data_IF_869597060241
#
_entry.id   IF_869597060241
#
_cell.length_a   1.000
_cell.length_b   1.000
_cell.length_c   1.000
_cell.angle_alpha   90.00
_cell.angle_beta   90.00
_cell.angle_gamma   90.00
#
_symmetry.space_group_name_H-M   'P 1'
#
loop_
_entity.id
_entity.type
_entity.pdbx_description
1 polymer ?
#
# COMPACT_ATOMS: atom_id res chain seq x y z
N UNK A 1 9.09 -36.63 10.45
CA UNK A 1 10.45 -35.84 9.80
C UNK A 1 10.16 -34.40 9.75
N UNK A 2 9.34 -33.90 8.79
CA UNK A 2 8.70 -32.81 8.49
C UNK A 2 8.86 -31.59 9.37
N UNK A 3 7.64 -31.88 10.36
CA UNK A 3 7.21 -31.35 11.43
C UNK A 3 8.02 -30.98 12.85
N UNK A 4 9.00 -31.67 12.77
CA UNK A 4 9.99 -31.58 14.21
C UNK A 4 10.92 -30.55 13.58
N UNK A 5 11.90 -30.62 12.43
CA UNK A 5 12.66 -30.03 11.72
C UNK A 5 12.34 -28.36 11.65
N UNK A 6 10.81 -28.28 10.83
CA UNK A 6 10.13 -26.95 11.08
C UNK A 6 10.18 -26.37 12.53
N UNK A 7 9.58 -27.10 13.77
CA UNK A 7 9.31 -26.64 15.08
C UNK A 7 10.96 -26.19 15.66
N UNK A 8 11.64 -27.08 15.34
CA UNK A 8 12.99 -26.20 15.92
C UNK A 8 13.98 -25.37 14.98
N UNK A 9 13.39 -25.19 13.93
CA UNK A 9 13.44 -23.94 13.03
C UNK A 9 13.05 -22.68 13.23
N UNK A 10 11.76 -22.58 13.64
CA UNK A 10 11.07 -21.73 14.00
C UNK A 10 11.40 -21.33 15.72
N UNK A 11 11.77 -22.22 16.38
CA UNK A 11 12.37 -21.89 17.69
C UNK A 11 13.58 -21.62 17.80
N UNK A 12 14.56 -21.13 16.84
CA UNK A 12 15.46 -20.14 16.53
C UNK A 12 14.82 -18.92 16.86
N UNK A 13 15.04 -17.96 17.71
CA UNK A 13 14.12 -16.78 17.73
C UNK A 13 14.88 -15.52 16.58
N UNK A 14 16.41 -15.58 16.11
CA UNK A 14 16.72 -14.98 15.09
C UNK A 14 16.20 -15.38 14.09
N UNK A 15 15.96 -16.58 13.84
CA UNK A 15 15.06 -16.98 12.20
C UNK A 15 13.63 -16.62 12.33
N UNK A 16 12.69 -16.75 13.51
CA UNK A 16 11.44 -16.58 13.48
C UNK A 16 11.38 -15.10 13.86
N UNK A 17 12.44 -14.13 14.37
CA UNK A 17 12.14 -12.90 14.14
C UNK A 17 12.06 -12.10 12.94
N UNK A 18 13.40 -12.88 12.15
CA UNK A 18 13.53 -12.48 10.63
C UNK A 18 12.86 -12.86 10.00
N UNK A 19 12.14 -13.66 9.78
CA UNK A 19 10.76 -14.28 8.63
C UNK A 19 9.63 -13.50 9.15
N UNK A 20 9.20 -13.02 10.42
CA UNK A 20 8.29 -12.14 10.73
C UNK A 20 8.34 -10.99 10.29
N UNK A 21 9.84 -10.28 10.32
CA UNK A 21 9.63 -8.77 9.79
C UNK A 21 9.69 -8.92 8.61
N UNK A 22 10.20 -9.94 7.39
CA UNK A 22 10.39 -9.78 6.34
C UNK A 22 8.74 -10.18 5.89
N UNK A 23 7.88 -10.73 6.78
CA UNK A 23 6.15 -10.79 6.48
C UNK A 23 5.75 -9.69 7.19
N UNK A 24 5.86 -8.65 7.81
CA UNK A 24 5.45 -7.46 7.76
C UNK A 24 5.91 -6.57 7.00
N UNK A 25 6.81 -6.53 5.86
CA UNK A 25 7.72 -6.13 4.79
C UNK A 25 6.41 -6.00 3.98
N UNK A 26 6.31 -7.90 3.63
CA UNK A 26 5.44 -8.20 2.62
C UNK A 26 4.17 -7.83 2.54
N UNK A 27 3.75 -7.72 4.09
CA UNK A 27 2.35 -6.99 4.43
C UNK A 27 2.30 -5.64 3.74
N UNK A 28 2.94 -4.86 4.23
CA UNK A 28 2.36 -3.62 3.68
C UNK A 28 2.83 -3.43 1.92
N UNK A 29 3.13 -4.20 1.38
CA UNK A 29 3.58 -3.90 0.09
C UNK A 29 2.64 -4.78 -0.36
N UNK A 30 2.16 -5.78 -0.34
CA UNK A 30 0.79 -6.79 -0.72
C UNK A 30 -0.64 -5.91 -0.18
N UNK A 31 -1.13 -5.13 0.91
CA UNK A 31 -1.77 -4.57 0.98
C UNK A 31 -1.79 -3.10 0.45
N UNK A 32 -0.72 -2.45 -0.05
CA UNK A 32 -0.97 -0.92 -0.79
C UNK A 32 -0.68 -1.47 -2.17
N UNK A 33 -0.24 -2.92 -2.54
CA UNK A 33 -0.72 -3.08 -4.13
C UNK A 33 -1.68 -3.38 -4.54
N UNK A 34 -2.78 -3.71 -3.38
CA UNK A 34 -4.24 -4.17 -3.47
C UNK A 34 -5.22 -3.22 -3.79
N UNK A 35 -4.81 -2.11 -3.70
CA UNK A 35 -5.69 -0.65 -3.03
C UNK A 35 -5.26 0.68 -3.62
N UNK A 36 -3.92 0.64 -3.92
CA UNK A 36 -3.28 2.04 -4.42
C UNK A 36 -4.09 2.56 -5.16
N UNK A 37 -4.18 1.67 -6.28
CA UNK A 37 -5.19 2.10 -7.71
C UNK A 37 -6.34 2.70 -7.31
N UNK A 38 -7.25 1.91 -6.43
CA UNK A 38 -8.50 2.44 -6.38
C UNK A 38 -8.16 3.39 -5.41
N UNK A 39 -7.17 4.12 -4.67
CA UNK A 39 -6.70 4.90 -4.14
C UNK A 39 -6.54 6.09 -4.79
N UNK A 40 -5.47 5.83 -6.22
CA UNK A 40 -5.67 7.13 -6.76
C UNK A 40 -6.91 7.56 -8.09
N UNK A 41 -7.54 6.41 -8.00
CA UNK A 41 -9.10 6.66 -8.34
C UNK A 41 -9.76 7.23 -7.86
N UNK A 42 -9.29 7.30 -6.08
CA UNK A 42 -10.79 8.30 -5.17
C UNK A 42 -10.01 9.71 -4.90
N UNK A 43 -8.84 9.64 -4.74
CA UNK A 43 -8.05 10.67 -4.58
C UNK A 43 -7.98 11.47 -5.72
N UNK A 44 -7.47 11.36 -6.71
CA UNK A 44 -6.62 12.23 -8.10
C UNK A 44 -7.90 12.34 -9.22
N UNK A 45 -8.88 11.40 -9.00
CA UNK A 45 -10.00 11.20 -10.33
C UNK A 45 -9.47 10.56 -11.41
N UNK A 46 -8.49 9.29 -11.20
CA UNK A 46 -8.18 8.45 -12.70
C UNK A 46 -9.29 7.91 -12.86
N UNK A 47 -8.83 7.26 -14.14
CA UNK A 47 -9.58 5.96 -14.18
C UNK A 47 -8.69 4.79 -14.11
N UNK A 48 -9.74 3.79 -13.75
CA UNK A 48 -8.70 2.66 -12.99
C UNK A 48 -8.13 2.25 -13.51
N UNK A 49 -7.97 1.62 -15.28
CA UNK A 49 -6.82 1.25 -16.13
C UNK A 49 -5.53 2.50 -16.41
N UNK A 50 -5.85 3.95 -16.26
CA UNK A 50 -4.91 4.36 -16.46
C UNK A 50 -3.81 4.59 -15.01
N UNK A 51 -4.94 4.43 -13.46
CA UNK A 51 -4.29 4.18 -12.05
C UNK A 51 -3.45 3.15 -12.18
N UNK A 52 -3.71 1.61 -12.51
CA UNK A 52 -2.89 0.67 -12.65
C UNK A 52 -1.96 0.36 -13.53
N UNK A 53 -1.88 0.81 -14.97
CA UNK A 53 -1.26 1.06 -15.53
C UNK A 53 0.17 1.94 -15.03
N UNK A 54 -0.11 2.91 -14.73
CA UNK A 54 0.92 4.09 -14.43
C UNK A 54 2.07 3.69 -12.81
N UNK A 55 0.99 2.72 -11.84
CA UNK A 55 1.63 1.89 -10.85
C UNK A 55 2.35 1.10 -11.46
N UNK A 56 1.88 0.13 -12.48
CA UNK A 56 2.82 -0.79 -13.05
C UNK A 56 4.25 -0.53 -13.49
N UNK A 57 3.81 0.77 -14.02
CA UNK A 57 5.27 1.27 -14.81
C UNK A 57 5.98 2.49 -14.18
N UNK A 58 5.35 2.25 -13.15
CA UNK A 58 6.52 3.41 -12.25
C UNK A 58 6.40 2.52 -11.01
N UNK A 59 5.83 1.76 -9.90
CA UNK A 59 6.37 1.60 -8.97
C UNK A 59 6.68 0.00 -8.77
N UNK A 60 6.80 -1.04 -9.87
CA UNK A 60 7.66 -2.11 -10.41
C UNK A 60 8.96 -1.93 -10.76
N UNK A 61 9.14 -0.98 -11.49
CA UNK A 61 10.21 -0.66 -11.75
C UNK A 61 11.30 0.07 -10.65
N UNK A 62 10.60 0.97 -10.09
CA UNK A 62 11.30 1.52 -9.24
C UNK A 62 11.72 0.06 -7.83
N UNK A 63 10.82 -0.68 -7.26
CA UNK A 63 10.97 -1.71 -6.59
C UNK A 63 12.05 -2.88 -7.02
N UNK A 64 12.36 -2.80 -8.29
CA UNK A 64 13.53 -3.61 -9.18
C UNK A 64 14.95 -2.92 -8.37
N UNK A 65 14.87 -1.88 -9.15
CA UNK A 65 15.99 -0.75 -8.91
C UNK A 65 16.28 -0.99 -7.13
N UNK A 66 15.43 -0.83 -6.52
CA UNK A 66 15.50 -1.18 -4.62
C UNK A 66 15.91 -2.44 -4.10
N UNK A 67 15.49 -3.37 -4.81
CA UNK A 67 16.17 -4.82 -5.03
C UNK A 67 17.99 -5.18 -5.13
N UNK A 68 17.49 -4.07 -6.26
CA UNK A 68 19.42 -4.44 -7.29
C UNK A 68 20.28 -3.91 -6.13
N UNK A 69 19.87 -2.73 -5.77
CA UNK A 69 20.73 -1.48 -5.12
C UNK A 69 20.61 -1.83 -3.46
N UNK A 70 19.72 -2.74 -3.07
CA UNK A 70 19.95 -3.37 -1.80
C UNK A 70 20.80 -4.21 -2.30
N UNK A 71 21.47 -5.34 -2.99
CA UNK A 71 22.11 -5.85 -3.21
C UNK A 71 23.59 -5.93 -3.61
N UNK A 72 23.51 -4.56 -4.43
CA UNK A 72 24.55 -3.85 -4.21
C UNK A 72 25.32 -3.54 -3.24
N UNK A 73 24.80 -2.77 -2.42
CA UNK A 73 25.17 -2.14 -1.14
C UNK A 73 25.88 -3.25 -0.33
N UNK A 74 24.74 -4.40 -0.30
CA UNK A 74 25.16 -5.52 0.65
C UNK A 74 26.74 -5.88 -0.01
N UNK A 75 26.92 -6.01 -1.13
CA UNK A 75 28.35 -6.64 -2.15
C UNK A 75 29.39 -5.61 -1.55
N UNK A 76 29.00 -3.80 -1.89
CA UNK A 76 30.13 -3.33 -2.12
C UNK A 76 30.59 -3.14 -0.59
N UNK A 77 29.66 -2.88 0.34
CA UNK A 77 29.98 -2.30 1.78
C UNK A 77 30.51 -3.90 2.55
N UNK A 78 30.71 -4.98 1.78
CA UNK A 78 31.16 -6.83 2.28
C UNK A 78 30.60 -6.34 3.70
N UNK A 79 28.99 -6.10 3.54
CA UNK A 79 28.40 -6.23 5.20
C UNK A 79 28.00 -7.82 5.56
N UNK A 80 28.64 -7.59 6.87
CA UNK A 80 28.63 -8.64 8.03
C UNK A 80 26.98 -9.47 8.31
N UNK A 81 26.65 -10.21 8.64
CA UNK A 81 25.39 -10.48 9.24
C UNK A 81 24.36 -9.12 10.16
N UNK A 82 25.52 -9.05 10.80
CA UNK A 82 25.34 -7.74 11.84
C UNK A 82 25.08 -6.25 10.84
N UNK A 83 26.65 -6.18 9.79
CA UNK A 83 25.87 -5.10 9.04
C UNK A 83 24.64 -5.28 8.34
N UNK A 84 24.02 -6.54 8.06
CA UNK A 84 22.91 -6.42 6.90
C UNK A 84 21.61 -5.94 7.99
N UNK A 85 21.88 -6.51 9.14
CA UNK A 85 20.50 -6.17 9.87
C UNK A 85 20.41 -4.97 9.90
N UNK A 86 21.94 -4.14 10.64
CA UNK A 86 21.71 -2.38 10.70
C UNK A 86 21.33 -2.05 9.49
N UNK A 87 21.54 -2.67 8.01
CA UNK A 87 21.29 -1.68 7.10
C UNK A 87 19.04 -1.79 6.71
N UNK A 88 18.73 -3.47 7.13
CA UNK A 88 17.66 -3.33 6.95
C UNK A 88 16.89 -2.21 8.36
N UNK A 89 17.23 -2.05 9.24
CA UNK A 89 16.82 -1.69 10.04
C UNK A 89 16.49 0.08 9.78
N UNK A 90 17.30 0.33 8.96
CA UNK A 90 17.87 1.82 8.22
C UNK A 90 17.13 2.12 7.08
N UNK A 91 16.94 1.05 6.78
CA UNK A 91 15.83 1.18 5.57
C UNK A 91 14.19 1.01 5.70
N UNK A 92 14.24 0.20 6.86
CA UNK A 92 12.65 0.09 7.31
C UNK A 92 12.59 1.76 7.83
N UNK A 93 13.08 2.39 9.06
CA UNK A 93 13.04 3.80 9.70
C UNK A 93 12.97 4.68 8.57
N UNK A 94 13.69 4.98 7.26
CA UNK A 94 14.00 5.71 6.22
C UNK A 94 12.64 5.54 5.65
N UNK A 95 11.96 4.43 5.17
CA UNK A 95 11.12 3.79 4.41
C UNK A 95 9.54 4.14 5.99
N UNK A 96 9.44 4.05 6.24
CA UNK A 96 8.60 4.34 7.67
C UNK A 96 8.43 5.77 7.34
N UNK A 97 9.17 6.72 7.97
CA UNK A 97 9.13 8.16 7.46
C UNK A 97 8.82 8.86 6.32
N UNK A 98 9.20 8.01 5.52
CA UNK A 98 8.44 7.68 3.71
C UNK A 98 6.93 8.35 4.00
N UNK A 99 6.35 6.86 4.71
CA UNK A 99 5.18 6.65 4.80
C UNK A 99 3.99 7.56 5.42
N UNK A 100 4.81 8.09 6.80
CA UNK A 100 4.35 9.34 7.24
C UNK A 100 4.30 10.38 6.69
N UNK A 101 5.03 10.75 5.14
CA UNK A 101 4.56 11.95 4.76
C UNK A 101 3.50 11.66 3.65
N UNK A 102 2.63 10.69 3.33
CA UNK A 102 1.24 10.44 2.41
C UNK A 102 0.46 10.61 3.45
N UNK A 103 0.80 10.70 5.01
CA UNK A 103 -0.29 11.62 5.61
C UNK A 103 -0.97 12.87 5.33
N UNK A 104 0.00 13.40 4.96
CA UNK A 104 0.02 15.46 4.53
C UNK A 104 0.02 15.35 3.12
N UNK A 105 0.37 14.53 1.93
CA UNK A 105 -0.03 14.57 0.88
C UNK A 105 -1.25 13.57 0.46
N UNK A 106 -2.26 14.78 -0.24
CA UNK A 106 -3.90 13.99 -1.00
C UNK A 106 -4.57 15.05 -0.93
N UNK A 107 -6.03 14.78 -1.49
CA UNK A 107 -6.66 15.77 -1.76
C UNK A 107 -8.31 15.43 -1.15
N UNK A 108 -8.90 16.29 -0.39
CA UNK A 108 -10.02 16.22 0.17
C UNK A 108 -11.56 15.75 -0.76
N UNK A 109 -12.30 14.89 -0.33
CA UNK A 109 -13.06 14.61 -1.20
C UNK A 109 -14.09 15.89 -1.56
N UNK A 110 -14.35 16.91 -0.85
CA UNK A 110 -14.46 18.02 -1.16
C UNK A 110 -16.77 18.15 -0.99
N UNK A 111 -17.08 19.48 -0.86
CA UNK A 111 -18.47 18.94 -0.83
C UNK A 111 -19.45 18.26 -2.06
N UNK A 112 -19.94 16.89 -1.69
CA UNK A 112 -20.95 16.20 -2.08
C UNK A 112 -22.16 16.12 -1.80
N UNK A 113 -23.39 16.77 -2.91
CA UNK A 113 -24.59 17.00 -2.48
C UNK A 113 -25.49 15.85 -2.01
N UNK A 114 -26.14 16.01 -0.53
CA UNK A 114 -26.95 14.36 0.01
C UNK A 114 -26.51 13.72 0.74
N UNK A 115 -24.43 14.20 0.57
CA UNK A 115 -23.60 13.06 1.52
C UNK A 115 -23.15 14.07 2.34
N UNK A 116 -22.15 15.14 2.33
CA UNK A 116 -21.57 16.00 3.17
C UNK A 116 -22.25 17.07 3.83
N UNK A 117 -22.93 17.81 1.69
CA UNK A 117 -23.34 19.18 1.93
C UNK A 117 -24.67 18.69 1.55
N UNK A 118 -26.08 19.67 2.55
CA UNK A 118 -27.48 19.04 2.17
C UNK A 118 -27.60 19.66 0.90
N UNK A 119 -28.45 19.03 -0.07
CA UNK A 119 -29.24 20.04 -0.63
C UNK A 119 -30.27 21.43 -0.13
N UNK A 120 -29.46 22.54 -0.89
CA UNK A 120 -29.91 24.01 -0.53
C UNK A 120 -31.03 24.09 0.29
N UNK A 121 -31.64 24.28 1.36
CA UNK A 121 -32.73 24.53 1.97
C UNK A 121 -33.43 23.32 2.80
N UNK A 122 -32.89 22.14 3.48
CA UNK A 122 -33.75 21.09 4.02
C UNK A 122 -32.82 21.05 4.98
N UNK A 123 -33.51 22.09 6.57
CA UNK A 123 -32.98 21.71 7.68
C UNK A 123 -33.64 20.55 8.37
N UNK A 124 -33.20 19.37 8.38
CA UNK A 124 -33.32 18.23 9.10
C UNK A 124 -32.36 17.09 9.09
N UNK A 125 -32.23 16.83 10.14
CA UNK A 125 -30.88 15.10 9.91
C UNK A 125 -32.09 13.92 10.36
N UNK A 126 -32.78 13.57 9.66
CA UNK A 126 -33.38 12.15 9.42
C UNK A 126 -32.68 10.89 8.64
N UNK A 127 -32.81 9.33 9.41
CA UNK A 127 -31.84 8.65 8.74
C UNK A 127 -32.43 8.27 7.61
N UNK A 128 -33.14 9.08 6.20
CA UNK A 128 -33.55 8.69 4.98
C UNK A 128 -34.20 10.00 4.57
N UNK A 129 -33.34 11.13 4.08
CA UNK A 129 -34.02 12.43 3.52
C UNK A 129 -35.39 11.62 2.39
N UNK A 130 -36.29 12.41 2.86
CA UNK A 130 -37.16 12.45 1.16
C UNK A 130 -36.31 12.85 0.11
N UNK A 131 -36.38 12.64 -1.08
CA UNK A 131 -35.79 13.44 -2.25
C UNK A 131 -35.98 14.77 -2.68
N UNK A 132 -34.58 15.46 -2.33
CA UNK A 132 -34.90 16.88 -1.87
C UNK A 132 -35.74 17.57 -3.16
N UNK A 133 -36.55 18.71 -3.49
CA UNK A 133 -37.41 19.24 -4.18
C UNK A 133 -37.27 19.12 -5.63
N UNK A 134 -35.88 19.24 -5.94
CA UNK A 134 -35.07 19.39 -6.78
C UNK A 134 -35.17 18.42 -7.84
N UNK A 135 -35.34 17.10 -7.45
CA UNK A 135 -35.43 15.76 -7.79
C UNK A 135 -36.06 14.97 -7.57
N UNK A 136 -37.80 16.49 -7.17
CA UNK A 136 -38.96 15.18 -6.79
C UNK A 136 -39.46 14.77 -8.18
N UNK A 137 -39.27 15.01 -9.09
CA UNK A 137 -40.07 14.60 -10.53
C UNK A 137 -38.78 13.22 -11.13
N UNK A 138 -37.74 12.93 -10.16
CA UNK A 138 -36.65 11.95 -11.04
C UNK A 138 -36.57 11.02 -10.35
N UNK A 139 -37.07 9.75 -11.03
CA UNK A 139 -36.50 8.20 -10.14
C UNK A 139 -34.66 8.06 -9.86
N UNK A 140 -33.79 8.74 -9.93
CA UNK A 140 -32.48 8.96 -9.47
C UNK A 140 -31.79 7.80 -8.85
N UNK A 141 -32.53 7.10 -8.34
CA UNK A 141 -31.88 5.50 -7.28
C UNK A 141 -31.46 5.09 -8.14
N UNK A 142 -31.98 4.34 -9.59
CA UNK A 142 -31.63 3.72 -10.32
C UNK A 142 -30.30 4.29 -11.63
N UNK A 143 -29.86 5.31 -11.56
CA UNK A 143 -28.59 6.13 -12.53
C UNK A 143 -27.41 5.24 -12.11
N UNK A 144 -26.51 5.39 -13.15
CA UNK A 144 -25.32 4.85 -13.23
C UNK A 144 -24.62 6.11 -12.40
N UNK A 145 -23.62 6.02 -11.25
CA UNK A 145 -22.87 6.73 -10.77
C UNK A 145 -22.31 7.57 -11.54
N UNK A 146 -22.27 8.58 -12.03
CA UNK A 146 -21.21 9.61 -13.16
C UNK A 146 -21.29 10.76 -12.40
N UNK A 147 -20.47 11.26 -11.87
CA UNK A 147 -20.74 12.39 -10.76
C UNK A 147 -20.76 13.47 -11.98
N UNK A 148 -21.00 14.51 -11.28
CA UNK A 148 -20.70 15.83 -12.12
C UNK A 148 -20.45 16.87 -11.21
N UNK A 149 -19.56 17.86 -11.85
CA UNK A 149 -19.49 19.25 -10.72
C UNK A 149 -20.34 20.47 -11.32
N UNK A 150 -21.15 20.99 -10.22
CA UNK A 150 -22.00 21.99 -10.33
C UNK A 150 -21.49 23.62 -10.20
N UNK A 151 -21.79 24.49 -10.93
CA UNK A 151 -21.03 25.89 -11.15
C UNK A 151 -21.22 26.48 -10.12
N UNK A 152 -21.71 25.68 -8.69
CA UNK A 152 -21.77 25.84 -7.39
C UNK A 152 -20.34 25.43 -6.56
N UNK A 153 -19.49 24.70 -7.51
CA UNK A 153 -18.33 23.76 -6.76
C UNK A 153 -18.42 22.55 -5.88
N UNK A 154 -20.11 22.14 -6.27
CA UNK A 154 -20.36 21.03 -5.43
C UNK A 154 -20.66 19.85 -6.33
N UNK A 155 -19.85 18.48 -6.11
CA UNK A 155 -19.98 17.69 -6.66
C UNK A 155 -21.48 16.69 -6.37
N UNK A 156 -22.05 16.42 -7.28
CA UNK A 156 -23.34 15.94 -7.47
C UNK A 156 -23.09 13.98 -8.01
N UNK A 157 -23.67 12.91 -7.70
CA UNK A 157 -23.18 11.76 -7.69
C UNK A 157 -23.77 11.33 -9.24
N UNK A 158 -24.59 11.91 -9.71
CA UNK A 158 -24.90 12.21 -11.28
C UNK A 158 -25.50 13.01 -11.83
N UNK A 159 -25.64 13.32 -13.09
CA UNK A 159 -26.36 14.56 -13.89
C UNK A 159 -28.09 14.42 -13.05
N UNK A 160 -28.82 13.23 -12.59
CA UNK A 160 -29.93 13.23 -12.26
C UNK A 160 -29.92 13.95 -10.90
N UNK A 161 -28.78 13.63 -10.29
CA UNK A 161 -28.45 14.07 -8.48
C UNK A 161 -28.95 15.80 -8.96
N UNK A 162 -28.19 15.87 -9.70
CA UNK A 162 -27.91 17.48 -9.79
C UNK A 162 -29.23 18.79 -10.46
N UNK A 163 -30.51 17.49 -11.23
CA UNK A 163 -31.67 17.76 -11.31
C UNK A 163 -31.52 18.01 -12.92
N UNK A 164 -30.36 18.12 -13.61
CA UNK A 164 -30.25 18.38 -15.27
C UNK A 164 -31.06 18.06 -15.84
N UNK A 165 -31.99 18.73 -16.81
CA UNK A 165 -32.60 17.88 -17.86
C UNK A 165 -32.45 17.92 -19.16
N UNK A 166 -30.86 18.64 -19.50
CA UNK A 166 -30.73 18.78 -20.81
C UNK A 166 -29.62 17.99 -21.03
N UNK A 167 -29.20 17.14 -22.26
CA UNK A 167 -28.24 15.97 -22.34
C UNK A 167 -26.44 16.91 -22.38
N UNK A 168 -26.67 18.44 -22.64
CA UNK A 168 -25.36 18.96 -22.39
C UNK A 168 -25.54 19.55 -21.03
N UNK A 169 -25.64 18.60 -19.98
CA UNK A 169 -25.28 19.10 -18.85
C UNK A 169 -25.92 20.57 -18.44
N UNK A 170 -26.74 21.16 -18.88
CA UNK A 170 -27.85 22.35 -18.24
C UNK A 170 -29.48 22.34 -17.90
N UNK A 171 -29.75 23.47 -17.22
CA UNK A 171 -31.03 23.44 -16.46
C UNK A 171 -31.03 22.74 -15.75
N UNK A 172 -29.89 22.88 -14.22
CA UNK A 172 -29.81 21.45 -13.38
C UNK A 172 -30.69 22.44 -12.20
N UNK A 173 -31.54 21.95 -11.72
CA UNK A 173 -32.95 22.51 -10.84
C UNK A 173 -31.75 22.54 -9.59
N UNK A 174 -30.85 21.65 -9.14
CA UNK A 174 -30.44 21.54 -7.86
C UNK A 174 -29.14 22.74 -7.74
N UNK A 175 -28.74 22.67 -8.75
CA UNK A 175 -27.64 23.70 -8.92
C UNK A 175 -28.20 25.33 -8.10
N UNK A 176 -27.69 25.83 -7.38
CA UNK A 176 -28.36 27.30 -6.46
C UNK A 176 -27.32 28.34 -7.52
N UNK A 177 -28.21 28.72 -8.00
CA UNK A 177 -27.26 29.52 -9.55
C UNK A 177 -28.70 30.29 -10.17
N UNK A 178 -28.75 31.55 -10.77
CA UNK A 178 -29.86 32.33 -11.07
C UNK A 178 -29.98 31.38 -12.54
N UNK A 179 -31.34 31.21 -12.88
CA UNK A 179 -31.50 30.49 -13.44
C UNK A 179 -31.16 30.50 -15.16
N UNK A 180 -29.98 31.38 -15.98
CA UNK A 180 -28.97 31.27 -16.65
C UNK A 180 -27.55 30.14 -16.35
N UNK A 181 -27.63 30.19 -15.34
CA UNK A 181 -25.72 29.89 -15.34
C UNK A 181 -26.04 28.01 -14.80
N UNK A 182 -26.71 27.36 -14.41
CA UNK A 182 -27.12 25.98 -13.35
C UNK A 182 -26.65 25.15 -14.75
N UNK A 183 -24.97 25.22 -14.74
CA UNK A 183 -24.38 23.94 -15.45
C UNK A 183 -23.63 23.41 -15.03
N UNK A 184 -23.44 22.34 -15.50
CA UNK A 184 -22.75 20.86 -14.45
C UNK A 184 -21.35 20.60 -15.92
N UNK A 185 -20.59 20.32 -15.19
CA UNK A 185 -19.49 19.63 -15.77
C UNK A 185 -19.15 18.08 -15.43
N UNK A 186 -19.12 17.41 -16.67
CA UNK A 186 -18.73 15.68 -15.77
C UNK A 186 -17.44 15.76 -15.35
N UNK A 187 -18.03 14.76 -14.17
CA UNK A 187 -16.29 14.53 -13.19
C UNK A 187 -17.10 15.13 -12.41
N UNK A 188 -15.80 14.92 -11.02
CA UNK A 188 -16.02 15.56 -9.44
C UNK A 188 -15.38 17.10 -9.47
N UNK A 189 -15.87 17.79 -8.79
CA UNK A 189 -15.29 19.42 -8.78
C UNK A 189 -13.44 19.59 -8.81
N UNK A 190 -12.83 20.13 -9.01
CA UNK A 190 -11.54 20.12 -9.05
C UNK A 190 -11.33 21.03 -8.12
N UNK A 191 -10.01 20.34 -7.45
CA UNK A 191 -9.70 21.27 -6.22
C UNK A 191 -8.39 21.60 -6.45
N UNK A 192 -8.33 23.30 -6.41
CA UNK A 192 -6.86 23.75 -6.03
C UNK A 192 -5.55 23.08 -5.67
N UNK A 193 -4.67 22.72 -6.03
CA UNK A 193 -3.29 22.09 -5.70
C UNK A 193 -3.35 20.53 -5.92
N UNK A 194 -4.31 19.99 -6.31
CA UNK A 194 -4.60 18.31 -6.52
C UNK A 194 -3.55 17.80 -7.52
N UNK A 195 -3.61 18.57 -8.50
CA UNK A 195 -2.62 17.65 -9.92
C UNK A 195 -1.29 17.67 -9.43
N UNK A 196 -0.47 19.04 -8.71
CA UNK A 196 0.52 19.04 -7.79
C UNK A 196 0.83 18.06 -6.91
N UNK A 197 -0.33 18.11 -6.44
CA UNK A 197 -0.31 16.58 -5.14
C UNK A 197 -0.09 15.95 -5.87
N UNK A 198 -0.76 15.23 -6.97
CA UNK A 198 -0.75 14.27 -7.39
C UNK A 198 0.80 13.45 -8.00
N UNK A 199 1.37 13.89 -8.54
CA UNK A 199 2.80 14.80 -9.07
C UNK A 199 3.48 14.03 -8.05
N UNK A 200 3.50 14.98 -6.81
CA UNK A 200 4.52 15.14 -5.90
C UNK A 200 3.93 13.31 -5.22
N UNK A 201 3.03 13.55 -4.93
CA UNK A 201 2.80 11.80 -4.62
C UNK A 201 3.23 10.50 -5.57
N UNK A 202 3.34 10.78 -6.38
CA UNK A 202 3.60 9.44 -7.22
C UNK A 202 5.63 9.26 -7.36
N UNK A 203 6.05 11.08 -7.51
CA UNK A 203 7.48 10.80 -7.15
C UNK A 203 7.49 10.23 -5.84
N UNK A 204 7.25 10.38 -4.39
CA UNK A 204 7.00 9.79 -3.38
C UNK A 204 7.11 8.18 -3.38
N UNK A 205 5.95 7.90 -3.57
CA UNK A 205 5.80 6.56 -4.30
C UNK A 205 6.82 6.12 -4.49
N UNK A 206 7.63 6.56 -5.55
CA UNK A 206 8.58 5.80 -6.28
C UNK A 206 10.08 5.78 -5.21
N UNK A 207 10.03 6.51 -4.52
CA UNK A 207 11.42 6.89 -3.89
C UNK A 207 10.83 5.56 -2.47
N UNK A 208 9.57 6.24 -1.75
CA UNK A 208 9.58 5.19 -1.01
C UNK A 208 9.52 3.56 -1.43
N UNK A 209 8.98 2.92 -2.63
CA UNK A 209 8.97 1.50 -3.02
C UNK A 209 10.19 1.03 -3.18
N UNK A 210 11.33 2.15 -3.91
CA UNK A 210 12.79 1.89 -3.84
C UNK A 210 13.64 1.91 -2.63
N UNK A 211 13.49 2.58 -1.46
CA UNK A 211 13.64 2.89 -0.35
C UNK A 211 13.67 1.30 0.28
N UNK A 212 12.07 1.39 0.69
CA UNK A 212 11.51 0.25 1.19
C UNK A 212 12.25 -1.69 0.40
N UNK A 213 12.27 -1.22 -0.82
CA UNK A 213 12.45 -2.97 -1.55
C UNK A 213 13.80 -3.27 -1.02
N UNK A 214 14.93 -1.85 -1.05
CA UNK A 214 16.44 -2.32 -0.61
C UNK A 214 16.52 -3.32 1.00
N UNK A 215 15.44 -3.43 1.47
CA UNK A 215 15.58 -3.68 2.59
C UNK A 215 15.17 -5.59 2.41
N UNK A 216 14.64 -6.21 1.10
CA UNK A 216 14.37 -7.55 0.86
C UNK A 216 15.41 -8.47 0.64
N UNK A 217 16.69 -7.97 0.27
CA UNK A 217 18.07 -8.72 0.34
C UNK A 217 18.94 -8.55 1.21
N UNK A 218 18.84 -7.68 2.03
CA UNK A 218 19.84 -8.02 3.52
C UNK A 218 18.89 -9.31 4.32
N UNK A 219 17.68 -8.90 4.30
CA UNK A 219 16.70 -9.93 5.53
C UNK A 219 16.63 -11.24 4.33
N UNK A 220 16.94 -11.60 3.40
CA UNK A 220 17.21 -13.18 2.84
C UNK A 220 18.73 -13.29 3.48
N UNK A 221 20.07 -12.56 3.08
CA UNK A 221 21.31 -12.58 3.36
C UNK A 221 21.07 -12.99 4.98
N UNK A 222 20.76 -12.54 6.09
CA UNK A 222 20.72 -12.34 7.35
C UNK A 222 20.22 -13.78 7.48
N UNK A 223 19.22 -14.30 6.75
CA UNK A 223 18.37 -16.37 7.39
C UNK A 223 19.26 -16.50 6.53
N UNK A 224 19.93 -16.94 4.94
CA UNK A 224 20.73 -18.03 4.71
C UNK A 224 22.10 -17.88 5.78
N UNK A 225 22.89 -16.77 6.43
CA UNK A 225 23.91 -16.78 7.40
C UNK A 225 23.49 -17.30 8.92
N UNK A 226 22.37 -17.23 9.12
CA UNK A 226 22.27 -17.67 10.27
C UNK A 226 21.26 -19.26 10.82
N UNK A 227 21.13 -19.56 9.37
CA UNK A 227 20.75 -21.16 9.80
C UNK A 227 22.10 -22.19 8.81
N UNK A 228 21.97 -23.23 9.37
CA UNK A 228 23.27 -24.82 8.83
C UNK A 228 23.15 -24.70 7.62
N UNK A 229 23.96 -25.05 6.55
CA UNK A 229 24.02 -24.93 5.29
C UNK A 229 23.25 -26.31 4.72
N UNK A 230 22.94 -27.57 5.04
CA UNK A 230 22.39 -28.48 5.12
C UNK A 230 20.79 -28.11 5.57
N UNK A 231 20.20 -26.77 6.03
CA UNK A 231 18.92 -27.04 6.27
C UNK A 231 18.90 -25.30 5.41
N UNK A 232 18.98 -24.36 4.43
CA UNK A 232 19.00 -23.68 3.69
C UNK A 232 18.33 -23.56 2.71
N UNK A 233 17.82 -24.24 2.00
CA UNK A 233 16.76 -24.63 1.12
C UNK A 233 15.41 -24.96 2.06
N UNK A 234 15.03 -25.75 2.72
CA UNK A 234 14.76 -25.79 3.56
C UNK A 234 13.98 -24.08 4.28
N UNK A 235 14.82 -23.80 4.67
CA UNK A 235 14.33 -22.44 5.55
C UNK A 235 14.09 -21.16 4.88
N UNK A 236 14.50 -21.16 3.58
CA UNK A 236 13.99 -20.51 2.56
C UNK A 236 12.21 -21.02 2.01
N UNK A 237 12.30 -22.09 1.75
CA UNK A 237 10.88 -22.37 1.92
C UNK A 237 9.84 -22.12 2.67
N UNK A 238 10.75 -22.44 3.95
CA UNK A 238 9.38 -22.18 5.29
C UNK A 238 9.21 -20.60 5.15
N UNK A 239 10.28 -19.67 4.80
CA UNK A 239 9.72 -18.28 4.69
C UNK A 239 9.16 -18.02 3.55
N UNK A 240 8.84 -18.53 2.25
CA UNK A 240 7.95 -18.06 1.27
C UNK A 240 6.57 -18.46 1.29
N UNK A 241 6.71 -19.71 2.17
CA UNK A 241 5.44 -20.47 2.71
C UNK A 241 4.46 -19.16 3.64
N UNK A 242 5.52 -19.13 5.03
CA UNK A 242 4.69 -17.97 5.89
C UNK A 242 4.85 -16.43 4.91
N UNK A 243 5.40 -15.56 4.15
CA UNK A 243 4.88 -14.95 3.16
C UNK A 243 4.30 -15.06 2.58
N UNK A 244 3.49 -15.77 2.28
CA UNK A 244 2.59 -15.90 1.21
C UNK A 244 1.17 -16.24 2.60
N UNK A 245 1.25 -16.77 3.53
CA UNK A 245 0.52 -17.11 4.61
C UNK A 245 -0.10 -15.56 5.41
N UNK A 246 0.85 -15.27 5.88
CA UNK A 246 0.91 -13.95 6.90
C UNK A 246 1.18 -12.72 5.76
N UNK A 247 2.31 -12.47 5.00
CA UNK A 247 2.57 -11.20 4.60
C UNK A 247 1.48 -10.92 2.77
N UNK A 248 0.64 -12.20 2.13
CA UNK A 248 0.19 -11.74 1.23
C UNK A 248 -1.70 -12.09 1.29
N UNK A 249 -2.03 -12.76 2.40
CA UNK A 249 -3.37 -13.28 2.44
C UNK A 249 -4.44 -12.27 3.53
N UNK A 250 -3.78 -11.93 4.89
CA UNK A 250 -4.58 -11.64 5.81
C UNK A 250 -4.31 -9.61 5.82
N UNK A 251 -3.45 -9.16 5.29
CA UNK A 251 -2.83 -7.79 4.50
C UNK A 251 -3.95 -7.18 3.56
N UNK A 252 -3.93 -7.53 2.58
CA UNK A 252 -5.32 -6.81 1.45
C UNK A 252 -6.56 -7.07 2.10
N UNK A 253 -6.76 -8.27 3.20
CA UNK A 253 -8.36 -7.66 3.84
C UNK A 253 -8.17 -7.30 4.59
N UNK A 254 -7.28 -6.90 5.91
CA UNK A 254 -7.14 -6.05 6.90
C UNK A 254 -7.13 -4.52 6.04
N UNK A 255 -6.74 -3.97 5.05
CA UNK A 255 -6.81 -2.72 4.52
C UNK A 255 -8.01 -2.64 3.45
N UNK A 256 -8.70 -3.84 3.12
CA UNK A 256 -10.17 -3.54 2.41
C UNK A 256 -10.96 -3.48 3.46
N UNK A 257 -10.74 -4.13 4.48
CA UNK A 257 -12.01 -3.23 5.70
C UNK A 257 -11.60 -2.17 6.54
N UNK A 258 -10.46 -1.70 6.44
CA UNK A 258 -9.86 -0.33 6.86
C UNK A 258 -10.87 0.40 5.64
N UNK A 259 -10.54 0.10 4.66
CA UNK A 259 -10.84 0.84 3.12
C UNK A 259 -12.68 1.12 3.32
N UNK A 260 -13.53 0.13 3.46
CA UNK A 260 -14.79 -0.09 3.31
C UNK A 260 -15.42 0.60 4.44
N UNK A 261 -14.91 0.64 5.40
CA UNK A 261 -15.28 1.27 6.69
C UNK A 261 -15.67 2.97 6.65
N UNK A 262 -14.60 3.73 5.50
CA UNK A 262 -14.85 5.20 5.34
C UNK A 262 -15.84 5.45 4.24
N UNK A 263 -16.20 4.44 4.09
CA UNK A 263 -17.60 4.34 2.87
C UNK A 263 -19.11 5.65 2.89
N UNK A 264 -19.34 6.36 2.54
CA UNK A 264 -19.93 7.79 2.36
C UNK A 264 -20.83 6.92 1.59
N UNK A 265 -20.90 6.18 0.51
CA UNK A 265 -22.08 5.96 -0.16
C UNK A 265 -22.35 4.71 -1.16
N UNK A 266 -22.94 4.04 -0.62
CA UNK A 266 -23.01 2.28 -0.82
C UNK A 266 -23.87 2.33 -2.55
N UNK A 267 -23.26 1.60 -3.25
CA UNK A 267 -24.32 0.75 -4.42
C UNK A 267 -25.09 -0.27 -3.91
N UNK A 268 -26.21 -0.17 -4.29
CA UNK A 268 -27.38 -1.51 -4.56
C UNK A 268 -27.51 -1.38 -5.97
N UNK A 269 -27.31 -2.96 -5.82
CA UNK A 269 -27.71 -4.04 -7.16
C UNK A 269 -28.39 -5.23 -6.54
N UNK A 270 -29.51 -4.91 -7.05
CA UNK A 270 -30.30 -5.93 -6.75
C UNK A 270 -31.46 -6.02 -5.38
N UNK A 271 -31.29 -4.66 -4.87
CA UNK A 271 -31.77 -5.22 -3.67
C UNK A 271 -30.36 -5.44 -2.18
N UNK A 272 -29.22 -5.58 -2.71
CA UNK A 272 -28.33 -6.05 -1.72
C UNK A 272 -27.02 -5.37 -1.82
N UNK A 273 -26.59 -5.29 -0.96
CA UNK A 273 -25.06 -4.00 -0.77
C UNK A 273 -24.21 -4.16 -1.98
N UNK A 274 -24.23 -3.21 -2.55
CA UNK A 274 -23.14 -3.58 -3.42
C UNK A 274 -21.80 -2.66 -3.28
N UNK A 275 -20.40 -2.07 -4.69
CA UNK A 275 -19.30 -1.82 -4.23
C UNK A 275 -19.91 -0.18 -3.68
N UNK A 276 -18.62 0.14 -2.92
CA UNK A 276 -19.22 1.41 -2.51
C UNK A 276 -18.50 2.54 -3.52
N UNK A 277 -19.49 3.43 -3.54
CA UNK A 277 -19.19 4.55 -4.61
C UNK A 277 -18.30 5.85 -4.14
N UNK A 278 -18.82 6.21 -3.09
CA UNK A 278 -18.11 7.42 -2.97
C UNK A 278 -17.17 7.00 -1.26
N UNK A 279 -15.89 7.32 -0.82
CA UNK A 279 -15.21 7.28 0.07
C UNK A 279 -14.94 8.61 1.07
N UNK A 280 -14.75 9.18 2.31
CA UNK A 280 -14.13 9.68 3.03
C UNK A 280 -12.92 9.56 2.87
N UNK A 281 -11.82 10.78 1.93
CA UNK A 281 -10.83 10.72 1.64
C UNK A 281 -9.68 10.66 2.60
N UNK A 282 -10.41 11.54 3.67
CA UNK A 282 -9.36 12.04 4.79
C UNK A 282 -9.47 11.01 5.72
N UNK A 283 -10.13 10.43 6.04
CA UNK A 283 -10.60 9.16 7.01
C UNK A 283 -9.66 8.22 6.39
N UNK A 284 -10.11 8.04 4.93
CA UNK A 284 -9.41 6.58 3.63
C UNK A 284 -7.81 6.99 3.91
N UNK A 285 -7.39 7.70 3.93
CA UNK A 285 -6.01 8.07 3.80
C UNK A 285 -5.15 8.21 5.12
N UNK A 286 -5.78 8.37 6.30
CA UNK A 286 -5.22 8.54 7.58
C UNK A 286 -5.50 6.67 8.17
N UNK A 287 -6.43 5.75 7.82
CA UNK A 287 -6.23 4.41 8.19
C UNK A 287 -5.48 3.95 7.22
N UNK A 288 -5.56 4.23 5.98
CA UNK A 288 -4.67 3.49 4.92
C UNK A 288 -2.81 3.14 5.36
N UNK A 289 -2.70 4.56 5.77
CA UNK A 289 -1.41 5.10 6.20
C UNK A 289 -0.55 4.29 7.55
N UNK A 290 -1.78 4.84 8.27
CA UNK A 290 -1.62 3.92 9.77
C UNK A 290 -1.58 2.66 9.88
N UNK A 291 -2.23 2.02 9.23
CA UNK A 291 -1.84 0.49 9.35
C UNK A 291 -0.64 -0.06 8.87
N UNK A 292 0.51 1.06 7.58
CA UNK A 292 1.05 0.78 7.29
C UNK A 292 2.05 0.91 8.32
N UNK A 293 1.97 2.28 9.11
CA UNK A 293 3.15 2.95 10.06
C UNK A 293 2.94 1.77 11.07
N UNK A 294 1.89 0.97 11.27
CA UNK A 294 2.21 -0.37 12.37
C UNK A 294 2.87 -1.21 11.88
N UNK A 295 2.34 -1.70 10.74
CA UNK A 295 3.17 -3.17 10.06
C UNK A 295 4.51 -2.64 10.21
N UNK A 296 5.52 -1.51 9.38
CA UNK A 296 6.51 -1.20 9.45
C UNK A 296 7.45 -1.08 10.94
N UNK A 297 6.26 -0.30 12.17
CA UNK A 297 7.12 -0.51 13.21
C UNK A 297 7.12 -1.93 13.83
N UNK A 298 6.34 -2.61 13.39
CA UNK A 298 6.32 -4.07 14.10
C UNK A 298 7.96 -4.85 13.34
N UNK A 299 7.85 -4.36 12.09
CA UNK A 299 8.95 -4.95 11.31
C UNK A 299 10.48 -4.10 12.16
N UNK A 300 10.26 -3.14 12.34
CA UNK A 300 11.34 -2.55 12.93
C UNK A 300 11.92 -3.11 14.14
N UNK A 301 10.64 -3.00 15.07
CA UNK A 301 11.22 -4.16 16.78
C UNK A 301 11.60 -5.07 16.00
N UNK A 302 11.01 -6.01 15.45
CA UNK A 302 11.21 -7.40 14.92
C UNK A 302 13.02 -7.46 14.17
N UNK A 303 13.36 -6.44 13.77
CA UNK A 303 14.88 -6.23 13.31
C UNK A 303 15.80 -6.07 14.10
N UNK A 304 15.27 -5.27 15.49
CA UNK A 304 15.71 -4.69 16.48
C UNK A 304 15.72 -5.60 17.54
N UNK A 305 15.32 -6.90 17.89
CA UNK A 305 15.36 -7.75 18.42
C UNK A 305 16.14 -9.17 17.82
N UNK A 306 16.03 -8.93 16.48
CA UNK A 306 16.79 -9.92 15.85
C UNK A 306 18.29 -9.48 15.67
N UNK A 307 19.07 -7.87 15.40
CA UNK A 307 20.22 -7.23 15.96
C UNK A 307 20.21 -7.48 17.55
N UNK A 308 19.64 -7.50 18.85
CA UNK A 308 20.27 -7.32 19.79
C UNK A 308 20.65 -9.25 19.93
N UNK A 309 19.59 -9.98 19.58
CA UNK A 309 19.99 -11.21 19.64
C UNK A 309 21.31 -12.12 18.80
N UNK A 310 21.66 -11.52 17.78
CA UNK A 310 22.66 -11.68 16.46
C UNK A 310 23.86 -11.13 17.12
N UNK A 311 23.87 -9.75 18.00
CA UNK A 311 25.11 -9.10 18.89
C UNK A 311 25.40 -9.97 20.38
N UNK A 312 24.38 -10.24 20.62
CA UNK A 312 24.63 -10.95 21.90
C UNK A 312 25.23 -12.34 22.16
N UNK A 313 24.66 -13.38 20.71
CA UNK A 313 25.19 -14.74 20.48
C UNK A 313 26.35 -14.36 19.24
N UNK A 314 27.01 -13.57 18.67
CA UNK A 314 27.91 -13.07 17.66
C UNK A 314 28.38 -14.14 17.30
N UNK A 315 29.62 -14.77 18.39
CA UNK A 315 30.60 -16.06 18.60
C UNK A 315 29.61 -17.57 18.20
N UNK A 316 28.78 -17.68 18.63
CA UNK A 316 28.19 -18.89 18.23
C UNK A 316 27.75 -18.84 16.70
N UNK A 317 26.98 -17.81 15.96
CA UNK A 317 26.97 -17.95 14.73
C UNK A 317 28.05 -17.93 13.82
N UNK A 318 29.10 -17.22 13.86
CA UNK A 318 30.48 -17.69 13.19
C UNK A 318 31.08 -18.51 13.05
N UNK A 319 31.19 -19.04 14.62
CA UNK A 319 31.76 -20.43 14.51
C UNK A 319 31.21 -21.92 13.68
N UNK A 320 29.96 -21.29 13.38
CA UNK A 320 29.59 -22.35 11.85
C UNK A 320 29.11 -21.80 10.97
N UNK A 321 29.87 -20.84 10.57
CA UNK A 321 30.14 -20.11 9.42
C UNK A 321 31.53 -19.99 8.77
N UNK A 322 32.48 -20.43 9.78
CA UNK A 322 33.66 -19.93 9.86
C UNK A 322 34.79 -22.00 9.38
N UNK A 323 33.29 -23.13 10.11
CA UNK A 323 33.98 -23.98 10.33
C UNK A 323 33.99 -24.80 8.61
N UNK A 324 33.50 -24.37 7.89
CA UNK A 324 32.76 -24.53 6.44
C UNK A 324 33.99 -24.48 5.01
N UNK A 325 34.94 -23.45 5.14
CA UNK A 325 35.86 -23.59 4.19
C UNK A 325 37.43 -23.68 5.17
N UNK A 326 37.43 -24.89 5.25
CA UNK A 326 39.25 -24.99 5.28
C UNK A 326 39.88 -24.17 4.14
N UNK A 327 41.46 -23.94 4.47
CA UNK A 327 42.06 -23.52 3.03
C UNK A 327 42.29 -24.55 1.86
N UNK A 328 42.33 -26.01 2.39
CA UNK A 328 42.08 -26.65 1.36
C UNK A 328 40.76 -26.43 0.01
N UNK A 329 40.15 -26.35 0.68
CA UNK A 329 38.93 -26.22 -0.54
C UNK A 329 38.96 -24.87 -1.16
N UNK A 330 39.38 -23.95 -0.66
CA UNK A 330 39.71 -22.74 -1.59
C UNK A 330 40.73 -22.94 -2.60
N UNK A 331 41.85 -23.73 -2.29
CA UNK A 331 43.08 -24.23 -3.55
C UNK A 331 42.26 -25.45 -4.28
N UNK A 332 41.04 -26.20 -4.00
CA UNK A 332 40.97 -26.72 -5.03
C UNK A 332 40.17 -26.24 -6.10
N UNK A 333 39.29 -24.77 -5.88
CA UNK A 333 38.27 -24.41 -6.82
C UNK A 333 39.60 -23.23 -7.42
N UNK A 334 40.76 -23.01 -7.46
CA UNK A 334 41.58 -22.42 -8.21
C UNK A 334 42.01 -23.35 -9.11
N UNK A 335 42.30 -24.97 -8.57
CA UNK A 335 43.17 -25.45 -9.38
C UNK A 335 42.14 -26.21 -10.47
N UNK A 336 41.06 -26.23 -10.30
CA UNK A 336 39.89 -26.56 -11.30
C UNK A 336 40.16 -25.82 -12.25
N UNK A 337 40.57 -24.59 -12.21
CA UNK A 337 40.14 -23.10 -13.45
C UNK A 337 41.36 -23.46 -14.06
N UNK A 338 42.40 -23.54 -13.56
CA UNK A 338 43.99 -23.69 -14.53
C UNK A 338 43.51 -24.68 -15.59
N UNK A 339 43.22 -25.87 -15.34
CA UNK A 339 43.09 -27.11 -15.94
C UNK A 339 42.19 -26.96 -17.58
N UNK A 340 41.40 -26.02 -17.61
CA UNK A 340 40.38 -25.52 -18.62
C UNK A 340 41.17 -24.71 -19.92
N UNK A 341 41.87 -23.99 -19.50
CA UNK A 341 42.55 -23.35 -20.38
C UNK A 341 43.87 -23.97 -21.69
#
# INVERSE_FOLDING_TARGET
VIPRVTRHLLSNPVFSCITLAACMEIAVVAGFAAFLGKYLEQQFHLTTSSANQLLGMTAIPCACLGIFLGGLLVKKLSLSALGAVRMAMLVNLVSTACYVSFLFLGCDTGPVAGVTVNYSNETSPSRSPPAPSCISNCNCRTASASPVCGSNAVTYLSACFAGCTRANLSGCWCVSGSSAQAVASPGRCPRPGCQEAFLTFLCVVCVCSMIGAMAQTPSVIILIRTVSPERKSYALGVLFLLLRLIGFIPPPLIFGMGIDSTCLFWSTVCGERGACLLYDNLAYRHLYVSIAIVLKSSAFLLYATTWRCLRKNYRQYIRNGEGALTPSQLFASSLTLDHLG
#
